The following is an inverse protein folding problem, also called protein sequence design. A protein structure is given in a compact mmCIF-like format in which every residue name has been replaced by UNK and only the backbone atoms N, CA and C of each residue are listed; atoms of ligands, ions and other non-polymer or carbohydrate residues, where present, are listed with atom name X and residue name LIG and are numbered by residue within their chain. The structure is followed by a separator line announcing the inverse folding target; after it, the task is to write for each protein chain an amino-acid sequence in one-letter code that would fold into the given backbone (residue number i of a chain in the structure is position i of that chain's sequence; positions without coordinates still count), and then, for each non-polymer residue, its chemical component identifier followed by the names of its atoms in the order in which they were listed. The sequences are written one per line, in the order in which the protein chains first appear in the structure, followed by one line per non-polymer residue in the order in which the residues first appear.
data_IF_135177101888
#
_entry.id   IF_135177101888
#
_cell.length_a   1.000
_cell.length_b   1.000
_cell.length_c   1.000
_cell.angle_alpha   90.00
_cell.angle_beta   90.00
_cell.angle_gamma   90.00
#
_symmetry.space_group_name_H-M   'P 1'
#
loop_
_entity.id
_entity.type
_entity.pdbx_description
1 polymer ?
#
# COMPACT_ATOMS: atom_id res chain seq x y z
N UNK A 1 -12.13 -28.66 9.29
CA UNK A 1 -10.45 -28.45 9.15
C UNK A 1 -10.91 -27.69 7.70
N UNK A 2 -10.38 -26.65 7.44
CA UNK A 2 -9.57 -25.02 6.58
C UNK A 2 -10.90 -24.44 5.93
N UNK A 3 -10.18 -22.92 6.21
CA UNK A 3 -11.54 -21.63 6.44
C UNK A 3 -11.98 -21.07 4.77
N UNK A 4 -13.25 -20.85 4.60
CA UNK A 4 -13.14 -20.19 3.77
C UNK A 4 -12.28 -18.54 3.35
N UNK A 5 -11.78 -19.09 2.17
CA UNK A 5 -10.90 -17.95 2.15
C UNK A 5 -11.89 -16.62 1.07
N UNK A 6 -12.23 -15.23 1.36
CA UNK A 6 -12.66 -14.27 0.31
C UNK A 6 -11.33 -14.45 -0.61
N UNK A 7 -12.30 -14.79 -1.76
CA UNK A 7 -11.63 -14.52 -2.94
C UNK A 7 -11.99 -12.61 -3.63
N UNK A 8 -11.08 -11.86 -3.37
CA UNK A 8 -11.00 -10.31 -3.58
C UNK A 8 -11.03 -10.03 -5.42
N UNK A 9 -12.76 -10.02 -5.37
CA UNK A 9 -13.09 -9.67 -6.83
C UNK A 9 -12.23 -8.66 -7.23
N UNK A 10 -11.28 -8.38 -8.20
CA UNK A 10 -10.75 -7.28 -8.02
C UNK A 10 -11.19 -6.97 -9.73
N UNK A 11 -12.16 -5.77 -9.20
CA UNK A 11 -12.58 -5.03 -10.62
C UNK A 11 -11.21 -3.80 -10.25
N UNK A 12 -10.62 -4.04 -11.58
CA UNK A 12 -9.22 -3.17 -11.41
C UNK A 12 -8.95 -2.74 -12.28
N UNK A 13 -9.00 -1.40 -12.99
CA UNK A 13 -8.19 -0.69 -14.11
C UNK A 13 -6.89 -0.91 -13.94
N UNK A 14 -6.15 -1.38 -14.83
CA UNK A 14 -4.88 -2.10 -14.62
C UNK A 14 -3.43 -1.11 -14.56
N UNK A 15 -3.78 0.08 -14.62
CA UNK A 15 -2.48 1.37 -14.54
C UNK A 15 -2.96 1.54 -12.67
N UNK A 16 -4.19 1.67 -12.43
CA UNK A 16 -3.72 1.83 -11.11
C UNK A 16 -3.32 0.90 -9.83
N UNK A 17 -3.94 -0.21 -10.41
CA UNK A 17 -3.79 -1.51 -9.72
C UNK A 17 -2.30 -1.52 -9.42
N UNK A 18 -1.51 -1.60 -10.59
CA UNK A 18 -0.40 -2.33 -11.01
C UNK A 18 0.72 -0.97 -10.05
N UNK A 19 0.52 0.55 -9.77
CA UNK A 19 0.57 1.35 -8.83
C UNK A 19 0.85 0.85 -6.99
N UNK A 20 -0.37 0.79 -7.05
CA UNK A 20 -0.80 0.42 -5.67
C UNK A 20 -0.26 -0.93 -4.75
N UNK A 21 -0.51 -2.04 -6.32
CA UNK A 21 -0.03 -3.44 -5.62
C UNK A 21 1.84 -3.52 -5.52
N UNK A 22 2.47 -2.80 -6.06
CA UNK A 22 4.13 -2.28 -6.21
C UNK A 22 4.17 -1.57 -5.04
N UNK A 23 3.42 -0.47 -4.78
CA UNK A 23 3.36 0.53 -3.42
C UNK A 23 3.72 -0.93 -2.13
N UNK A 24 2.71 -1.26 -2.48
CA UNK A 24 2.37 -2.75 -0.80
C UNK A 24 3.46 -3.47 -1.11
N UNK A 25 3.69 -3.67 -2.29
CA UNK A 25 5.36 -4.96 -2.03
C UNK A 25 6.24 -4.33 -2.00
N UNK A 26 6.52 -3.06 -1.94
CA UNK A 26 7.56 -2.41 -1.25
C UNK A 26 7.65 -2.05 0.42
N UNK A 27 5.88 -1.59 0.68
CA UNK A 27 5.67 -1.85 1.77
C UNK A 27 6.27 -2.92 2.71
N UNK A 28 5.99 -4.12 2.16
CA UNK A 28 6.18 -5.07 2.89
C UNK A 28 7.62 -5.82 2.98
N UNK A 29 8.60 -5.04 1.87
CA UNK A 29 10.00 -5.23 2.26
C UNK A 29 10.69 -3.92 2.89
N UNK A 30 9.92 -3.10 2.97
CA UNK A 30 10.72 -2.21 3.86
C UNK A 30 10.44 -2.76 5.14
N UNK A 31 9.32 -3.35 5.72
CA UNK A 31 8.70 -3.88 6.70
C UNK A 31 10.05 -4.73 7.65
N UNK A 32 9.99 -5.72 6.59
CA UNK A 32 11.03 -6.63 6.39
C UNK A 32 12.32 -6.35 6.70
N UNK A 33 12.67 -5.12 5.94
CA UNK A 33 13.96 -4.91 6.17
C UNK A 33 14.20 -4.57 7.37
N UNK A 34 13.18 -3.22 7.68
CA UNK A 34 13.64 -2.18 9.25
C UNK A 34 13.00 -2.64 10.34
N UNK A 35 11.62 -3.67 10.21
CA UNK A 35 11.32 -3.60 11.31
C UNK A 35 10.14 -2.92 11.96
N UNK A 36 10.36 -1.73 11.17
CA UNK A 36 8.94 -0.51 11.59
C UNK A 36 7.70 -0.55 10.48
N UNK A 37 6.33 0.09 10.92
CA UNK A 37 4.75 -0.27 10.50
C UNK A 37 5.38 0.91 9.23
N UNK A 38 5.29 0.38 8.20
CA UNK A 38 4.91 1.37 6.82
C UNK A 38 4.11 0.96 6.45
N UNK A 39 3.64 2.56 6.26
CA UNK A 39 2.20 3.17 5.64
C UNK A 39 1.99 3.62 3.76
N UNK A 40 1.70 3.01 3.27
CA UNK A 40 1.45 3.42 2.09
C UNK A 40 0.12 4.26 1.87
N UNK A 41 0.72 6.01 1.37
CA UNK A 41 0.18 6.98 1.63
C UNK A 41 -0.12 7.29 -0.22
N UNK A 42 -1.17 7.53 -0.20
CA UNK A 42 -1.62 8.13 -1.23
C UNK A 42 -1.49 9.98 -1.59
N UNK A 43 -0.71 10.21 -2.66
CA UNK A 43 0.12 11.34 -2.88
C UNK A 43 -0.74 12.46 -3.61
N UNK A 44 -1.46 12.05 -4.47
CA UNK A 44 -2.29 12.93 -5.13
C UNK A 44 -1.42 13.49 -5.82
N UNK A 45 -0.13 13.47 -6.82
CA UNK A 45 0.61 13.38 -7.69
C UNK A 45 0.19 12.20 -8.79
N UNK A 46 0.18 12.97 -10.04
CA UNK A 46 0.06 11.87 -11.21
C UNK A 46 1.53 11.04 -11.50
N UNK A 47 2.74 11.47 -10.96
CA UNK A 47 3.95 10.75 -11.31
C UNK A 47 4.60 9.81 -10.21
N UNK A 48 3.99 10.33 -8.80
CA UNK A 48 3.92 9.26 -7.88
C UNK A 48 3.03 9.49 -6.62
N UNK A 49 1.98 8.54 -8.05
CA UNK A 49 0.34 8.51 -7.12
C UNK A 49 0.28 7.81 -5.36
N UNK A 50 1.68 6.89 -5.57
CA UNK A 50 1.44 6.26 -4.11
C UNK A 50 2.70 6.39 -3.75
N UNK A 51 3.07 6.46 -2.01
CA UNK A 51 4.39 7.18 -1.67
C UNK A 51 4.35 5.96 -0.24
N UNK A 52 5.59 5.22 -0.32
CA UNK A 52 5.67 4.50 1.15
C UNK A 52 6.54 5.14 2.54
N UNK A 53 6.06 5.14 3.38
CA UNK A 53 6.76 5.84 4.70
C UNK A 53 6.42 4.89 5.48
N UNK A 54 7.71 5.60 6.63
CA UNK A 54 7.85 4.81 7.89
C UNK A 54 7.29 5.94 8.92
N UNK A 55 6.76 7.07 8.23
CA UNK A 55 5.85 8.15 9.24
C UNK A 55 5.05 7.89 8.97
N UNK A 56 3.81 8.44 9.76
CA UNK A 56 2.66 8.48 9.86
C UNK A 56 2.06 9.84 8.36
N UNK A 57 1.04 9.58 8.15
CA UNK A 57 0.43 10.08 6.86
C UNK A 57 0.79 11.75 7.38
N UNK A 58 0.95 12.47 6.63
CA UNK A 58 1.28 13.94 6.63
C UNK A 58 -0.24 14.99 6.17
N UNK A 59 -0.95 16.11 6.50
CA UNK A 59 -2.11 16.45 6.12
C UNK A 59 -2.46 16.46 5.05
N UNK A 60 -1.72 16.16 3.76
CA UNK A 60 -2.49 16.11 2.57
C UNK A 60 -1.50 14.76 2.26
N UNK A 61 -1.44 13.29 2.78
CA UNK A 61 -1.86 12.40 2.49
C UNK A 61 -2.60 11.39 2.96
N UNK A 62 -3.35 10.92 2.14
CA UNK A 62 -4.57 9.90 2.75
C UNK A 62 -3.89 8.33 2.58
N UNK A 63 -4.13 7.70 3.70
CA UNK A 63 -3.51 6.39 4.34
C UNK A 63 -4.44 5.82 3.65
N UNK A 64 -3.80 4.82 2.88
CA UNK A 64 -4.00 3.98 2.22
C UNK A 64 -4.32 2.36 2.86
N UNK A 65 -3.13 1.65 3.64
CA UNK A 65 -2.39 1.06 3.90
C UNK A 65 -1.38 0.99 5.01
N UNK A 66 -1.94 0.30 6.79
CA UNK A 66 -0.71 0.26 7.22
C UNK A 66 -0.32 -0.85 7.41
N UNK A 67 0.95 -1.23 7.51
CA UNK A 67 1.70 -2.50 7.26
C UNK A 67 2.12 -2.58 8.80
N UNK A 68 1.89 -2.68 10.07
CA UNK A 68 2.46 -2.80 10.87
C UNK A 68 2.62 -4.90 11.49
#
# INVERSE_FOLDING_TARGET
MIAATPTPSRSSTPATLATYDRAYAVAVQKRRETGRPQFVLRTGDALQPFRVSATGPKRDQSLMTLIA
#
